data_IF_557671445947
#
_entry.id   IF_557671445947
#
_cell.length_a   1.000
_cell.length_b   1.000
_cell.length_c   1.000
_cell.angle_alpha   90.00
_cell.angle_beta   90.00
_cell.angle_gamma   90.00
#
_symmetry.space_group_name_H-M   'P 1'
#
loop_
_entity.id
_entity.type
_entity.pdbx_description
1 polymer ?
#
# COMPACT_ATOMS: atom_id res chain seq x y z
N UNK A 1 -29.82 -15.27 0.95
CA UNK A 1 -29.83 -14.47 -0.71
C UNK A 1 -30.34 -15.27 -1.73
N UNK A 2 -31.16 -15.66 -2.37
CA UNK A 2 -31.18 -16.94 -3.55
C UNK A 2 -29.92 -15.91 -4.42
N UNK A 3 -29.21 -16.86 -4.73
CA UNK A 3 -28.46 -16.55 -6.29
C UNK A 3 -29.07 -17.12 -7.42
N UNK A 4 -29.54 -15.97 -8.01
CA UNK A 4 -30.28 -16.01 -9.23
C UNK A 4 -29.32 -16.30 -10.32
N UNK A 5 -28.07 -17.17 -10.31
CA UNK A 5 -26.86 -17.10 -10.85
C UNK A 5 -26.39 -18.45 -10.95
N UNK A 6 -26.15 -19.33 -11.56
CA UNK A 6 -25.33 -20.55 -10.94
C UNK A 6 -23.88 -20.46 -11.60
N UNK A 7 -23.33 -19.88 -10.74
CA UNK A 7 -21.79 -19.49 -11.33
C UNK A 7 -21.19 -21.28 -10.81
N UNK A 8 -19.63 -20.97 -11.74
CA UNK A 8 -19.27 -22.58 -12.08
C UNK A 8 -18.03 -22.53 -10.55
N UNK A 9 -17.87 -21.21 -10.06
CA UNK A 9 -16.96 -21.06 -8.85
C UNK A 9 -18.01 -20.31 -7.83
N UNK A 10 -17.76 -21.17 -6.40
CA UNK A 10 -18.44 -20.45 -4.96
C UNK A 10 -16.78 -20.55 -4.30
N UNK A 11 -16.79 -18.81 -3.80
CA UNK A 11 -15.13 -19.07 -3.31
C UNK A 11 -16.17 -17.96 -1.50
N UNK A 12 -15.33 -18.67 -1.14
CA UNK A 12 -15.71 -18.53 1.10
C UNK A 12 -14.83 -17.67 1.44
N UNK A 13 -14.86 -16.86 2.21
CA UNK A 13 -14.23 -16.50 2.76
C UNK A 13 -14.10 -16.07 4.19
N UNK A 14 -13.26 -16.72 5.19
CA UNK A 14 -13.09 -17.13 6.24
C UNK A 14 -13.66 -15.74 7.13
N UNK A 15 -15.03 -15.19 7.66
CA UNK A 15 -15.51 -13.81 8.10
C UNK A 15 -16.03 -14.07 9.76
N UNK A 16 -14.84 -13.55 10.38
CA UNK A 16 -14.97 -14.02 11.98
C UNK A 16 -14.50 -12.63 13.40
N UNK A 17 -14.22 -11.36 12.08
CA UNK A 17 -13.51 -10.71 12.77
C UNK A 17 -14.26 -8.86 12.47
N UNK A 18 -15.19 -9.15 12.61
CA UNK A 18 -16.27 -7.61 12.44
C UNK A 18 -15.91 -6.88 14.09
N UNK A 19 -15.95 -7.91 15.28
CA UNK A 19 -16.16 -7.04 16.41
C UNK A 19 -14.71 -6.42 16.44
N UNK A 20 -13.32 -7.13 16.32
CA UNK A 20 -12.37 -6.90 16.86
C UNK A 20 -12.15 -5.17 16.11
N UNK A 21 -12.98 -4.66 14.86
CA UNK A 21 -12.90 -3.30 14.14
C UNK A 21 -13.40 -2.44 14.80
N UNK A 22 -14.45 -2.98 15.31
CA UNK A 22 -15.44 -2.26 16.63
C UNK A 22 -15.22 -2.08 17.60
N UNK A 23 -14.39 -2.55 18.53
CA UNK A 23 -13.67 -2.49 19.73
C UNK A 23 -12.18 -1.55 19.59
N UNK A 24 -11.99 -1.28 18.02
CA UNK A 24 -10.83 -0.28 17.74
C UNK A 24 -9.51 -0.57 19.07
N UNK A 25 -8.95 -1.70 18.59
CA UNK A 25 -7.85 -2.72 19.29
C UNK A 25 -6.98 -2.94 18.20
N UNK A 26 -5.54 -2.76 18.51
CA UNK A 26 -4.32 -3.35 17.83
C UNK A 26 -4.22 -4.65 18.01
N UNK A 27 -3.96 -5.26 16.80
CA UNK A 27 -3.91 -6.25 16.33
C UNK A 27 -2.62 -6.83 17.48
N UNK A 28 -2.51 -7.71 18.12
CA UNK A 28 -1.57 -8.67 19.00
C UNK A 28 -0.62 -9.55 18.18
N UNK A 29 0.72 -8.72 18.32
CA UNK A 29 1.91 -9.18 17.27
C UNK A 29 2.06 -10.26 17.37
N UNK A 30 2.13 -10.97 18.27
CA UNK A 30 2.12 -12.42 18.92
C UNK A 30 0.86 -13.64 17.73
N UNK A 31 0.53 -12.61 17.56
CA UNK A 31 -0.72 -13.78 16.55
C UNK A 31 -0.66 -13.37 15.18
N UNK A 32 0.41 -12.91 14.26
CA UNK A 32 0.80 -13.14 13.04
C UNK A 32 1.24 -14.16 13.12
N UNK A 33 0.52 -14.95 11.64
CA UNK A 33 0.43 -16.14 11.04
C UNK A 33 1.34 -15.57 9.78
N UNK A 34 2.48 -16.62 9.69
CA UNK A 34 3.22 -16.75 8.69
C UNK A 34 2.98 -17.80 7.40
N UNK A 35 2.31 -17.58 6.37
CA UNK A 35 1.96 -18.99 5.62
C UNK A 35 3.01 -18.55 4.16
N UNK A 36 3.76 -19.72 3.21
CA UNK A 36 4.12 -19.56 2.22
C UNK A 36 3.05 -19.98 1.08
N UNK A 37 3.49 -18.54 -0.04
CA UNK A 37 2.85 -18.73 -1.09
C UNK A 37 3.74 -18.37 -2.05
N UNK A 38 3.18 -19.10 -3.34
CA UNK A 38 4.70 -19.34 -4.07
C UNK A 38 5.98 -19.23 -3.29
N UNK A 39 6.98 -18.33 -3.79
CA UNK A 39 8.02 -18.60 -2.87
C UNK A 39 8.19 -17.02 -1.56
N UNK A 40 7.17 -16.91 -1.49
CA UNK A 40 7.40 -15.65 -0.55
C UNK A 40 6.37 -16.60 0.90
N UNK A 41 6.99 -15.82 2.11
CA UNK A 41 6.44 -15.83 3.64
C UNK A 41 5.34 -14.92 3.64
N UNK A 42 4.09 -15.06 3.48
CA UNK A 42 3.15 -13.87 3.54
C UNK A 42 2.44 -14.13 4.81
N UNK A 43 2.67 -12.82 5.73
CA UNK A 43 1.94 -12.37 7.03
C UNK A 43 0.25 -12.47 6.41
N UNK A 44 -0.60 -13.01 8.12
CA UNK A 44 -1.87 -12.68 7.74
C UNK A 44 -2.32 -12.73 9.40
N UNK A 45 -3.00 -11.74 9.71
CA UNK A 45 -4.21 -11.41 10.49
C UNK A 45 -5.47 -12.11 10.51
N UNK A 46 -5.78 -12.12 11.76
CA UNK A 46 -7.27 -12.79 11.45
C UNK A 46 -7.03 -14.47 10.38
N UNK A 47 -6.22 -14.91 11.72
CA UNK A 47 -6.24 -16.12 10.02
C UNK A 47 -6.68 -17.50 11.59
N UNK A 48 -7.07 -18.55 10.63
CA UNK A 48 -7.32 -19.86 11.89
C UNK A 48 -5.60 -20.58 11.02
N UNK A 49 -5.13 -21.47 12.28
CA UNK A 49 -4.24 -22.81 11.57
C UNK A 49 -4.44 -23.09 10.75
N UNK A 50 -3.44 -23.60 9.49
CA UNK A 50 -3.77 -24.52 8.76
C UNK A 50 -3.41 -23.88 7.19
N UNK A 51 -3.96 -24.53 6.23
CA UNK A 51 -3.69 -23.98 4.99
C UNK A 51 -4.16 -22.50 4.78
N UNK A 52 -3.92 -21.74 3.49
CA UNK A 52 -4.61 -20.31 3.40
C UNK A 52 -5.87 -20.75 2.45
N UNK A 53 -5.68 -21.93 1.79
CA UNK A 53 -6.88 -21.99 1.29
C UNK A 53 -7.45 -23.92 1.07
N UNK A 54 -8.73 -24.54 0.99
CA UNK A 54 -8.98 -25.24 0.63
C UNK A 54 -9.84 -25.21 -0.52
N UNK A 55 -9.68 -26.26 -1.63
CA UNK A 55 -10.66 -26.76 -2.31
C UNK A 55 -11.31 -27.99 -2.44
N UNK A 56 -12.35 -27.53 -2.94
CA UNK A 56 -13.44 -28.83 -3.36
C UNK A 56 -13.97 -28.74 -4.81
N UNK A 57 -15.01 -29.51 -5.28
CA UNK A 57 -14.91 -29.81 -6.69
C UNK A 57 -15.57 -28.27 -7.08
N UNK A 58 -16.38 -27.51 -7.07
CA UNK A 58 -16.54 -26.00 -7.50
C UNK A 58 -16.63 -25.38 -6.37
N UNK A 59 -15.74 -25.64 -5.64
CA UNK A 59 -15.10 -24.16 -4.62
C UNK A 59 -14.31 -24.21 -3.92
N UNK A 60 -13.93 -22.85 -3.58
CA UNK A 60 -12.50 -23.01 -2.91
C UNK A 60 -12.94 -21.91 -1.77
N UNK A 61 -12.41 -21.90 -0.36
CA UNK A 61 -12.49 -21.76 0.68
C UNK A 61 -11.26 -21.17 1.75
N UNK A 62 -11.01 -19.81 1.76
CA UNK A 62 -10.04 -19.47 2.27
C UNK A 62 -9.98 -19.22 3.89
N UNK A 63 -9.25 -19.87 4.06
CA UNK A 63 -8.71 -20.19 6.16
C UNK A 63 -8.61 -18.88 6.72
N UNK A 64 -7.72 -17.95 5.40
CA UNK A 64 -7.16 -16.88 6.20
C UNK A 64 -8.03 -15.71 6.46
N UNK A 65 -8.52 -15.04 6.79
CA UNK A 65 -9.52 -13.97 6.41
C UNK A 65 -8.54 -12.43 5.73
N UNK A 66 -8.27 -12.71 4.48
CA UNK A 66 -7.49 -11.85 3.17
C UNK A 66 -8.18 -10.39 3.87
N UNK A 67 -9.73 -10.97 3.30
CA UNK A 67 -10.54 -9.66 4.17
C UNK A 67 -10.07 -8.32 4.74
N UNK A 68 -10.43 -9.17 6.15
CA UNK A 68 -10.06 -8.14 7.29
C UNK A 68 -8.70 -7.76 7.20
N UNK A 69 -7.39 -8.79 7.05
CA UNK A 69 -6.37 -8.43 6.47
C UNK A 69 -6.02 -7.15 5.90
N UNK A 70 -6.38 -7.49 4.64
CA UNK A 70 -6.57 -6.50 3.88
C UNK A 70 -6.79 -5.13 4.27
N UNK A 71 -7.90 -5.12 4.78
CA UNK A 71 -8.66 -3.82 5.32
C UNK A 71 -8.26 -3.03 6.35
N UNK A 72 -7.08 -3.70 6.99
CA UNK A 72 -6.10 -3.15 7.94
C UNK A 72 -4.83 -2.66 7.50
N UNK A 73 -4.15 -3.34 6.82
CA UNK A 73 -3.12 -2.79 6.12
C UNK A 73 -3.70 -1.72 4.97
N UNK A 74 -5.03 -1.87 4.38
CA UNK A 74 -4.58 -0.51 3.67
C UNK A 74 -5.62 0.52 4.57
N UNK A 75 -6.17 0.60 5.04
CA UNK A 75 -6.70 1.93 5.90
C UNK A 75 -5.93 2.14 7.33
N UNK A 76 -4.53 2.02 6.98
CA UNK A 76 -3.43 1.75 7.92
C UNK A 76 -4.18 2.19 9.73
N UNK A 77 -4.90 0.82 9.77
CA UNK A 77 -5.47 0.72 10.99
C UNK A 77 -4.65 0.59 12.18
N UNK A 78 -3.94 0.34 12.26
CA UNK A 78 -2.07 0.17 12.69
C UNK A 78 -1.78 1.74 13.74
N UNK A 79 -1.90 2.58 12.63
CA UNK A 79 -1.65 3.64 12.99
C UNK A 79 -2.54 4.67 13.21
N UNK A 80 -3.49 4.10 12.71
CA UNK A 80 -5.41 5.63 13.19
C UNK A 80 -5.17 4.49 14.81
N UNK A 81 -5.17 3.50 15.14
CA UNK A 81 -5.44 3.41 16.69
C UNK A 81 -4.39 4.25 17.46
N UNK A 82 -3.24 3.88 17.23
CA UNK A 82 -2.29 4.64 17.42
C UNK A 82 -1.94 5.78 18.17
N UNK A 83 -2.76 7.09 16.85
CA UNK A 83 -3.06 8.09 16.76
C UNK A 83 -4.30 8.26 17.75
N UNK A 84 -5.38 7.51 17.34
CA UNK A 84 -6.81 7.39 18.68
C UNK A 84 -6.53 7.49 19.99
N UNK A 85 -5.30 6.36 20.31
CA UNK A 85 -5.38 6.50 22.06
C UNK A 85 -3.95 7.58 22.33
N UNK A 86 -4.23 8.91 21.15
CA UNK A 86 -2.44 9.59 21.78
C UNK A 86 -1.37 9.08 22.24
N UNK A 87 -1.00 8.04 21.66
CA UNK A 87 0.64 7.39 22.00
C UNK A 87 1.46 8.52 20.53
N UNK A 88 0.56 9.06 19.43
CA UNK A 88 1.58 9.79 18.21
C UNK A 88 0.65 11.35 18.64
N UNK A 89 1.21 12.02 18.54
CA UNK A 89 0.72 13.75 18.39
C UNK A 89 1.45 14.22 16.46
N UNK A 90 2.12 13.60 15.79
CA UNK A 90 3.14 13.53 15.02
C UNK A 90 2.81 12.42 13.98
N UNK A 91 3.53 12.00 12.83
CA UNK A 91 3.96 11.08 12.15
C UNK A 91 4.46 10.04 12.67
N UNK A 92 3.37 8.70 12.96
CA UNK A 92 4.01 7.49 13.60
C UNK A 92 5.36 7.11 12.94
N UNK A 93 6.13 6.77 14.24
CA UNK A 93 7.84 5.93 13.70
C UNK A 93 7.58 4.58 13.01
N UNK A 94 7.73 4.58 11.79
CA UNK A 94 7.66 3.44 10.87
C UNK A 94 8.57 2.04 11.51
N UNK A 95 9.11 1.96 12.50
CA UNK A 95 9.66 0.94 13.36
C UNK A 95 8.84 0.31 14.21
N UNK A 96 7.15 1.23 14.75
CA UNK A 96 6.23 1.09 15.36
C UNK A 96 5.50 0.21 14.23
N UNK A 97 5.91 0.45 13.26
CA UNK A 97 4.63 -0.44 12.06
C UNK A 97 4.82 -2.21 12.20
N UNK A 98 3.40 -2.64 11.75
CA UNK A 98 3.73 -3.92 11.75
C UNK A 98 4.43 -4.74 10.82
N UNK A 99 4.89 -3.82 9.55
CA UNK A 99 5.85 -4.61 8.56
C UNK A 99 6.91 -4.21 8.96
N UNK A 100 8.01 -3.29 9.51
CA UNK A 100 9.23 -3.03 10.57
C UNK A 100 8.93 -4.32 11.29
N UNK A 101 8.56 -4.63 12.22
CA UNK A 101 8.57 -5.25 13.78
C UNK A 101 8.28 -6.70 12.90
N UNK A 102 8.15 -7.04 12.48
CA UNK A 102 7.89 -8.49 11.32
C UNK A 102 8.38 -8.76 10.10
N UNK A 103 9.80 -7.67 9.91
CA UNK A 103 10.54 -7.70 8.38
C UNK A 103 10.04 -8.52 7.26
N UNK A 104 8.70 -7.69 6.85
CA UNK A 104 7.99 -7.58 5.89
C UNK A 104 7.63 -6.29 4.90
N UNK A 105 8.41 -5.53 5.22
CA UNK A 105 8.22 -4.32 4.36
C UNK A 105 8.04 -3.92 3.04
N UNK A 106 8.79 -5.10 2.14
CA UNK A 106 8.94 -5.15 1.16
C UNK A 106 7.94 -5.95 0.26
N UNK A 107 7.24 -6.61 0.89
CA UNK A 107 6.22 -7.71 0.57
C UNK A 107 5.16 -6.59 0.57
N UNK A 108 4.22 -6.88 -0.39
CA UNK A 108 3.06 -6.00 -1.06
C UNK A 108 2.20 -6.96 -0.64
N UNK A 109 2.01 -7.10 0.77
CA UNK A 109 0.93 -7.86 0.90
C UNK A 109 -0.21 -8.12 0.24
N UNK A 110 -1.14 -6.71 -0.01
CA UNK A 110 -2.54 -6.72 -0.03
C UNK A 110 -2.43 -7.25 -1.95
N UNK A 111 -1.69 -7.15 -2.57
CA UNK A 111 -1.38 -7.38 -3.72
C UNK A 111 -1.05 -9.11 -4.00
N UNK A 112 -0.29 -9.53 -3.04
CA UNK A 112 -0.58 -10.91 -2.68
C UNK A 112 -1.82 -11.49 -2.74
N UNK A 113 -2.91 -10.77 -1.24
CA UNK A 113 -3.79 -11.45 -1.44
C UNK A 113 -4.59 -11.31 -2.33
N UNK A 114 -4.85 -10.59 -3.16
CA UNK A 114 -5.30 -10.45 -4.81
C UNK A 114 -4.82 -11.44 -5.52
N UNK A 115 -3.58 -11.64 -5.61
CA UNK A 115 -3.21 -12.69 -6.47
C UNK A 115 -3.34 -14.45 -5.73
N UNK A 116 -3.46 -14.29 -4.86
CA UNK A 116 -4.23 -15.63 -3.66
C UNK A 116 -5.31 -15.75 -4.61
N UNK A 117 -6.62 -14.50 -4.51
CA UNK A 117 -7.72 -14.47 -5.31
C UNK A 117 -7.93 -15.22 -6.70
N UNK A 118 -7.34 -14.51 -7.41
CA UNK A 118 -6.83 -14.71 -8.84
C UNK A 118 -6.63 -16.40 -9.08
N UNK A 119 -5.63 -16.20 -8.52
CA UNK A 119 -5.27 -18.01 -7.95
C UNK A 119 -6.23 -18.95 -8.14
N UNK A 120 -6.85 -18.88 -7.41
CA UNK A 120 -7.96 -19.49 -6.77
C UNK A 120 -9.00 -19.16 -7.96
N UNK A 121 -9.35 -18.38 -8.77
CA UNK A 121 -9.84 -17.87 -10.02
C UNK A 121 -9.27 -18.93 -11.12
N UNK A 122 -8.60 -18.55 -11.22
CA UNK A 122 -7.59 -19.14 -12.29
C UNK A 122 -7.90 -21.09 -12.96
N UNK A 123 -7.95 -21.76 -11.19
CA UNK A 123 -7.64 -23.30 -11.14
C UNK A 123 -9.36 -23.16 -11.57
N UNK A 124 -10.52 -22.98 -11.71
CA UNK A 124 -11.89 -23.17 -11.94
C UNK A 124 -12.48 -22.53 -13.06
N UNK A 125 -11.83 -21.32 -13.34
CA UNK A 125 -12.43 -20.35 -14.06
C UNK A 125 -11.46 -19.96 -15.26
N UNK A 126 -10.75 -20.51 -15.62
CA UNK A 126 -9.20 -19.79 -16.18
C UNK A 126 -9.60 -18.74 -17.33
N UNK A 127 -11.28 -19.16 -18.26
CA UNK A 127 -11.88 -18.66 -19.08
C UNK A 127 -12.25 -17.12 -19.02
N UNK A 128 -12.69 -16.67 -17.71
CA UNK A 128 -12.89 -15.50 -17.24
C UNK A 128 -12.13 -14.49 -16.97
N UNK A 129 -10.85 -15.05 -17.11
CA UNK A 129 -9.36 -14.21 -16.28
C UNK A 129 -8.90 -13.71 -17.59
N UNK A 130 -9.18 -12.46 -17.79
CA UNK A 130 -8.62 -11.55 -19.01
C UNK A 130 -7.09 -11.38 -18.87
N UNK A 131 -5.68 -11.89 -18.90
CA UNK A 131 -4.69 -11.23 -18.86
C UNK A 131 -4.88 -9.36 -19.28
N UNK A 132 -4.58 -8.83 -17.72
CA UNK A 132 -4.55 -7.66 -17.47
C UNK A 132 -3.15 -6.90 -18.43
N UNK A 133 -3.22 -6.80 -19.80
CA UNK A 133 -1.48 -5.79 -19.99
C UNK A 133 -2.46 -4.74 -20.52
N UNK A 134 -1.07 -3.28 -20.42
CA UNK A 134 -1.39 -2.03 -20.76
C UNK A 134 -0.84 -2.60 -22.62
N UNK A 135 -1.08 -1.33 -22.96
CA UNK A 135 -0.90 -1.17 -24.73
C UNK A 135 0.31 -2.08 -25.00
N UNK A 136 0.80 -2.60 -25.83
CA UNK A 136 1.40 -3.32 -26.68
C UNK A 136 1.80 -4.58 -25.87
N UNK A 137 0.72 -5.17 -25.22
CA UNK A 137 0.75 -6.45 -24.20
C UNK A 137 2.16 -5.86 -23.12
N UNK A 138 2.16 -4.64 -23.08
CA UNK A 138 3.31 -4.44 -21.65
C UNK A 138 2.97 -5.19 -20.33
N UNK A 139 3.40 -5.40 -19.23
CA UNK A 139 3.46 -6.31 -17.98
C UNK A 139 2.92 -5.14 -16.90
N UNK A 140 3.61 -4.07 -17.52
CA UNK A 140 3.29 -2.42 -16.23
C UNK A 140 3.44 -0.80 -17.24
N UNK A 141 2.65 -0.32 -16.31
CA UNK A 141 2.49 0.88 -17.24
C UNK A 141 3.64 1.80 -15.90
N UNK A 142 4.54 3.11 -16.18
CA UNK A 142 4.90 4.42 -15.41
C UNK A 142 4.61 5.46 -15.87
N UNK A 143 3.53 6.13 -14.71
CA UNK A 143 3.00 7.19 -14.99
C UNK A 143 4.34 7.91 -13.88
N UNK A 144 4.99 9.08 -14.81
CA UNK A 144 6.10 9.97 -13.87
C UNK A 144 4.60 11.29 -13.40
N UNK A 145 4.43 11.67 -12.23
CA UNK A 145 4.21 12.79 -12.03
C UNK A 145 5.14 13.83 -10.51
N UNK A 146 4.83 14.89 -10.86
CA UNK A 146 5.55 15.85 -9.59
C UNK A 146 4.48 16.21 -8.91
N UNK A 147 4.88 16.10 -7.38
CA UNK A 147 3.96 16.53 -6.62
C UNK A 147 4.11 17.98 -6.58
N UNK A 148 3.37 19.14 -6.69
CA UNK A 148 3.65 20.77 -5.98
C UNK A 148 3.16 21.02 -5.01
N UNK A 149 3.83 20.83 -3.74
CA UNK A 149 3.52 21.27 -2.76
C UNK A 149 3.26 22.67 -2.50
N UNK A 150 4.07 23.58 -3.51
CA UNK A 150 4.08 25.41 -3.52
C UNK A 150 3.83 25.64 -4.88
N UNK A 151 2.73 26.30 -5.06
CA UNK A 151 2.80 26.52 -6.41
C UNK A 151 2.84 28.11 -6.51
N UNK A 152 3.06 28.73 -5.15
CA UNK A 152 3.86 29.92 -5.19
C UNK A 152 5.06 30.15 -4.56
N UNK A 153 5.86 29.51 -5.30
CA UNK A 153 7.46 29.43 -5.12
C UNK A 153 7.61 31.14 -4.68
N UNK A 154 7.39 31.94 -4.88
CA UNK A 154 7.73 33.18 -4.79
C UNK A 154 7.01 34.36 -3.78
N UNK A 155 5.93 33.43 -3.34
CA UNK A 155 5.33 33.86 -1.99
C UNK A 155 5.91 34.09 -0.45
N UNK A 156 6.02 35.60 -0.02
CA UNK A 156 6.10 35.73 1.51
C UNK A 156 7.54 35.19 1.78
N UNK A 157 7.28 34.55 3.04
CA UNK A 157 8.44 33.66 4.11
C UNK A 157 9.17 32.56 3.07
N UNK A 158 8.48 32.42 1.84
CA UNK A 158 9.55 31.27 1.09
C UNK A 158 10.51 32.11 -0.05
N UNK A 159 10.28 33.40 -0.35
CA UNK A 159 11.59 34.24 -0.81
C UNK A 159 12.66 34.08 0.31
N UNK A 160 12.69 34.43 1.29
CA UNK A 160 13.62 34.46 2.66
C UNK A 160 14.18 32.77 2.61
N UNK A 161 13.66 32.30 2.84
CA UNK A 161 14.57 31.09 3.35
C UNK A 161 15.21 30.04 1.50
N UNK A 162 14.28 30.29 0.09
CA UNK A 162 15.00 29.58 -0.71
C UNK A 162 16.19 31.13 -1.12
N UNK A 163 16.45 32.27 -0.87
CA UNK A 163 17.35 33.01 -0.81
C UNK A 163 18.74 32.35 0.51
N UNK A 164 18.25 32.54 1.35
CA UNK A 164 19.01 31.53 2.58
C UNK A 164 19.84 30.69 1.96
N UNK A 165 18.75 29.50 1.50
CA UNK A 165 19.03 28.05 1.53
C UNK A 165 20.02 28.62 -0.21
N UNK A 166 20.31 29.19 -1.24
CA UNK A 166 20.54 29.35 -2.07
C UNK A 166 22.59 30.53 -1.72
N UNK A 167 21.64 31.39 -0.79
CA UNK A 167 23.60 31.95 -0.30
C UNK A 167 24.13 30.69 0.75
N UNK A 168 23.49 30.10 1.51
CA UNK A 168 24.46 28.76 2.26
C UNK A 168 24.95 27.72 1.20
N UNK A 169 24.15 28.01 -0.06
CA UNK A 169 24.49 26.63 -0.49
C UNK A 169 25.92 27.30 -1.61
N UNK A 170 25.63 28.64 -2.21
CA UNK A 170 26.55 28.86 -2.76
C UNK A 170 28.12 29.02 -2.72
N UNK A 171 28.30 29.64 -1.23
CA UNK A 171 29.38 29.80 -0.38
C UNK A 171 29.56 27.70 0.35
N UNK A 172 29.38 26.87 -0.48
CA UNK A 172 29.42 25.47 0.46
C UNK A 172 29.69 25.11 -1.41
N UNK A 173 29.77 25.49 -2.02
CA UNK A 173 29.74 24.68 -3.40
C UNK A 173 29.13 25.79 -4.39
N UNK A 174 29.80 26.95 -5.08
CA UNK A 174 29.50 27.90 -5.79
C UNK A 174 29.12 27.40 -6.95
N UNK A 175 29.42 25.98 -7.57
CA UNK A 175 29.06 25.54 -8.90
C UNK A 175 27.50 25.07 -8.79
N UNK A 176 27.24 24.58 -7.92
CA UNK A 176 26.02 23.94 -7.77
C UNK A 176 24.94 24.82 -7.49
N UNK A 177 25.40 26.15 -6.76
CA UNK A 177 24.13 26.94 -6.69
C UNK A 177 23.76 27.62 -7.68
N UNK A 178 24.95 28.84 -8.56
CA UNK A 178 24.84 29.17 -9.91
C UNK A 178 23.66 27.97 -11.07
N UNK A 179 23.96 26.85 -11.03
CA UNK A 179 22.84 25.93 -11.82
C UNK A 179 21.32 25.91 -10.91
N UNK A 180 21.42 25.72 -9.80
CA UNK A 180 20.39 25.98 -9.04
C UNK A 180 19.56 27.58 -9.32
N UNK A 181 20.24 28.54 -9.17
CA UNK A 181 19.65 29.76 -9.80
C UNK A 181 19.33 29.89 -11.15
N UNK A 182 20.08 29.13 -11.65
CA UNK A 182 19.99 29.26 -13.35
C UNK A 182 18.05 28.72 -13.43
N UNK A 183 18.44 27.41 -13.24
CA UNK A 183 17.18 26.52 -12.94
C UNK A 183 15.99 27.53 -12.88
N UNK A 184 15.95 27.99 -11.52
CA UNK A 184 14.96 28.68 -11.17
C UNK A 184 14.49 30.21 -12.10
N UNK A 185 15.33 30.38 -12.63
CA UNK A 185 14.95 31.93 -13.78
C UNK A 185 14.07 31.32 -14.91
N UNK A 186 14.80 30.31 -15.39
CA UNK A 186 14.24 29.22 -15.98
C UNK A 186 12.84 29.03 -16.36
N UNK A 187 12.87 28.45 -14.60
CA UNK A 187 10.97 28.09 -14.90
C UNK A 187 10.19 29.11 -14.87
N UNK A 188 11.04 30.57 -14.23
CA UNK A 188 9.81 31.92 -14.23
C UNK A 188 9.50 32.24 -15.33
N UNK A 189 10.27 31.88 -16.23
CA UNK A 189 10.06 32.34 -18.18
C UNK A 189 9.50 31.71 -18.33
N UNK A 190 9.55 30.41 -18.19
CA UNK A 190 8.07 29.34 -18.83
C UNK A 190 6.41 29.67 -18.39
N UNK A 191 6.68 29.98 -16.80
CA UNK A 191 5.06 30.61 -16.00
C UNK A 191 4.65 31.48 -16.97
N UNK A 192 5.36 32.55 -16.99
CA UNK A 192 4.83 34.29 -17.22
C UNK A 192 4.88 34.53 -19.05
N UNK A 193 5.47 33.07 -20.34
CA UNK A 193 5.20 33.60 -21.31
C UNK A 193 4.37 32.21 -21.84
#
# INVERSE_FOLDING_TARGET
VPTKYDYPLKIYFNIGTADFFEKRELYPLEKVDFCKFKNEHIPFLFSRDGAIFSFADESCSFRKDIIASGFYFLTCWHEYILNYYGHSKERIDYKQSLQYRWDFTEIPVVDVYCQMLLYAMEIYCPQFIREISWAEKKRFAVSLSHDIDYWDYWGGSAKVDVFKYNLKTFLKRPLNATYKIGGHLWHKNLIYN
#
